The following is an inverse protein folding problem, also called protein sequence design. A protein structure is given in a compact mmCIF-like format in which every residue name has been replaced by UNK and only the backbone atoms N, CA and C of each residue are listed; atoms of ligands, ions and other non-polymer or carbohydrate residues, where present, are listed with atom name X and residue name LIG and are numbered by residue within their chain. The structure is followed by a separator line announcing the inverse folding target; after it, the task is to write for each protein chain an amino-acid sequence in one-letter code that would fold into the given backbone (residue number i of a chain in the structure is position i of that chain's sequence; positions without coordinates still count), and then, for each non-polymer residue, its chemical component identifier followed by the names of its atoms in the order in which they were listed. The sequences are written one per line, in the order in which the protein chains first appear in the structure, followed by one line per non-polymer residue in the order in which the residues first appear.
data_IF_296205538073
#
_entry.id   IF_296205538073
#
_cell.length_a   1.000
_cell.length_b   1.000
_cell.length_c   1.000
_cell.angle_alpha   90.00
_cell.angle_beta   90.00
_cell.angle_gamma   90.00
#
_symmetry.space_group_name_H-M   'P 1'
#
loop_
_entity.id
_entity.type
_entity.pdbx_description
1 polymer ?
#
# COMPACT_ATOMS: atom_id res chain seq x y z
N UNK A 1 19.54 11.54 9.84
CA UNK A 1 17.85 11.86 10.37
C UNK A 1 17.36 10.51 10.03
N UNK A 2 17.37 8.96 10.95
CA UNK A 2 16.30 7.67 10.06
C UNK A 2 15.02 8.42 8.73
N UNK A 3 15.43 8.01 8.47
CA UNK A 3 14.28 8.46 7.03
C UNK A 3 12.85 7.16 7.77
N UNK A 4 12.02 8.30 7.72
CA UNK A 4 10.90 7.65 8.42
C UNK A 4 9.98 6.30 7.46
N UNK A 5 9.95 5.28 8.23
CA UNK A 5 8.93 4.29 7.72
C UNK A 5 7.70 4.33 7.20
N UNK A 6 6.99 4.03 5.63
CA UNK A 6 6.05 4.74 5.44
C UNK A 6 5.33 2.60 5.21
N UNK A 7 4.05 2.25 5.42
CA UNK A 7 3.36 1.33 4.72
C UNK A 7 2.20 1.79 4.34
N UNK A 8 2.34 0.99 2.65
CA UNK A 8 1.12 1.63 1.72
C UNK A 8 0.45 0.84 1.90
N UNK A 9 -1.19 0.68 1.92
CA UNK A 9 -2.29 0.08 2.08
C UNK A 9 -2.77 -0.16 0.39
N UNK A 10 -2.89 -0.95 -0.11
CA UNK A 10 -3.36 -1.43 -1.43
C UNK A 10 -4.72 -2.37 -1.17
N UNK A 11 -5.82 -2.20 -1.42
CA UNK A 11 -6.91 -2.46 -1.24
C UNK A 11 -7.32 -2.83 -2.66
N UNK A 12 -7.86 -4.14 -3.30
CA UNK A 12 -8.15 -5.06 -4.35
C UNK A 12 -9.45 -5.65 -4.52
N UNK A 13 -9.55 -5.84 -5.41
CA UNK A 13 -11.20 -6.38 -5.40
C UNK A 13 -11.49 -6.66 -7.15
N UNK A 14 -10.85 -8.05 -7.46
CA UNK A 14 -11.38 -8.64 -8.83
C UNK A 14 -10.86 -7.80 -9.86
N UNK A 15 -9.39 -6.85 -9.62
CA UNK A 15 -8.70 -6.00 -9.88
C UNK A 15 -7.40 -6.51 -10.46
N UNK A 16 -6.99 -7.81 -10.81
CA UNK A 16 -5.37 -8.44 -10.63
C UNK A 16 -4.51 -7.45 -11.33
N UNK A 17 -5.30 -7.32 -12.72
CA UNK A 17 -4.02 -6.45 -13.85
C UNK A 17 -3.86 -4.84 -13.10
N UNK A 18 -5.05 -4.49 -12.73
CA UNK A 18 -4.44 -2.97 -12.69
C UNK A 18 -3.75 -2.98 -11.01
N UNK A 19 -3.76 -3.92 -10.15
CA UNK A 19 -3.10 -3.88 -8.85
C UNK A 19 -1.78 -4.50 -9.30
N UNK A 20 -1.68 -5.05 -10.33
CA UNK A 20 -0.04 -5.58 -10.68
C UNK A 20 0.66 -4.67 -11.29
N UNK A 21 -0.24 -3.54 -11.68
CA UNK A 21 0.74 -2.51 -12.53
C UNK A 21 0.88 -1.18 -11.37
N UNK A 22 0.12 -1.20 -10.68
CA UNK A 22 0.21 -0.79 -9.13
C UNK A 22 1.06 -0.96 -8.96
N UNK A 23 1.58 -2.31 -8.02
CA UNK A 23 2.74 -2.67 -7.32
C UNK A 23 3.90 -2.48 -7.99
N UNK A 24 4.03 -2.79 -9.50
CA UNK A 24 4.94 -2.15 -10.36
C UNK A 24 5.49 -0.97 -10.07
N UNK A 25 4.57 -0.14 -10.35
CA UNK A 25 4.84 1.41 -10.19
C UNK A 25 5.71 1.55 -8.68
N UNK A 26 5.15 1.02 -7.81
CA UNK A 26 5.37 1.02 -6.45
C UNK A 26 6.93 0.48 -6.19
N UNK A 27 7.44 -0.46 -7.34
CA UNK A 27 8.78 -0.88 -7.19
C UNK A 27 9.30 0.41 -7.40
N UNK A 28 9.04 1.06 -8.20
CA UNK A 28 10.35 2.24 -8.74
C UNK A 28 9.99 3.26 -7.76
N UNK A 29 9.82 3.41 -6.63
CA UNK A 29 9.51 4.64 -5.63
C UNK A 29 10.88 4.41 -5.47
N UNK A 30 11.66 5.66 -5.35
CA UNK A 30 13.01 6.25 -4.77
C UNK A 30 13.00 6.55 -3.74
N UNK A 31 12.56 6.01 -2.59
CA UNK A 31 12.65 5.57 -1.38
C UNK A 31 12.98 4.41 -0.81
N UNK A 32 14.29 4.28 0.42
CA UNK A 32 14.62 2.96 0.47
C UNK A 32 13.01 2.52 1.95
N UNK A 33 12.75 3.15 2.95
CA UNK A 33 12.05 2.61 3.69
C UNK A 33 10.50 2.82 3.46
N UNK A 34 9.95 2.08 3.19
CA UNK A 34 8.24 1.32 3.15
C UNK A 34 8.29 0.09 2.64
N UNK A 35 7.08 -0.70 2.90
CA UNK A 35 6.52 -1.57 3.08
C UNK A 35 5.20 -1.20 2.16
N UNK A 36 4.40 -2.52 1.53
CA UNK A 36 3.46 -2.59 0.90
C UNK A 36 2.54 -4.13 1.19
N UNK A 37 1.11 -3.55 2.07
CA UNK A 37 0.66 -4.20 2.25
C UNK A 37 -0.84 -4.30 1.10
N UNK A 38 -1.16 -5.64 0.53
CA UNK A 38 -2.21 -6.09 -0.61
C UNK A 38 -3.34 -6.50 0.12
N UNK A 39 -4.63 -5.86 0.42
CA UNK A 39 -5.41 -6.22 0.84
C UNK A 39 -6.84 -6.48 -0.22
N UNK A 40 -6.52 -8.07 -0.27
CA UNK A 40 -7.51 -8.68 -1.35
C UNK A 40 -8.90 -9.21 -0.54
N UNK A 41 -10.11 -8.57 -1.23
CA UNK A 41 -11.29 -8.24 -0.73
C UNK A 41 -12.26 -9.31 -1.21
N UNK A 42 -11.90 -10.37 -1.39
CA UNK A 42 -12.70 -11.71 -1.65
C UNK A 42 -12.43 -11.57 -3.05
N UNK A 43 -11.50 -11.68 -3.95
CA UNK A 43 -11.15 -11.47 -5.38
C UNK A 43 -11.32 -13.13 -5.59
N UNK A 44 -12.07 -13.75 -7.19
CA UNK A 44 -11.95 -14.46 -7.21
C UNK A 44 -11.26 -14.53 -9.18
N UNK A 45 -10.13 -14.06 -8.91
CA UNK A 45 -9.40 -13.37 -10.55
C UNK A 45 -8.19 -13.86 -10.35
N UNK A 46 -7.76 -14.95 -9.49
CA UNK A 46 -6.01 -15.13 -9.13
C UNK A 46 -5.27 -14.20 -9.15
N UNK A 47 -6.13 -12.72 -8.44
CA UNK A 47 -5.24 -11.68 -7.75
C UNK A 47 -4.15 -12.32 -6.72
N UNK A 48 -5.09 -12.91 -5.30
CA UNK A 48 -3.52 -13.24 -4.54
C UNK A 48 -2.65 -13.87 -5.34
N UNK A 49 -2.81 -14.98 -5.88
CA UNK A 49 -1.63 -15.86 -6.60
C UNK A 49 -0.91 -15.13 -7.31
N UNK A 50 -1.35 -14.21 -8.05
CA UNK A 50 -0.48 -13.62 -8.72
C UNK A 50 0.56 -12.29 -7.82
N UNK A 51 -0.51 -11.85 -7.37
CA UNK A 51 0.71 -10.76 -6.27
C UNK A 51 1.58 -11.76 -5.46
N UNK A 52 1.32 -12.82 -5.20
CA UNK A 52 2.42 -13.67 -3.85
C UNK A 52 3.42 -14.52 -5.03
N UNK A 53 3.12 -14.17 -6.58
CA UNK A 53 3.94 -14.89 -7.18
C UNK A 53 5.06 -13.96 -7.77
N UNK A 54 4.55 -12.67 -8.28
CA UNK A 54 5.30 -11.60 -8.78
C UNK A 54 6.00 -10.76 -8.02
N UNK A 55 5.04 -10.90 -6.27
CA UNK A 55 6.10 -9.48 -5.67
C UNK A 55 5.90 -10.47 -4.23
N UNK A 56 6.79 -11.34 -4.13
CA UNK A 56 7.05 -12.38 -2.58
C UNK A 56 7.48 -11.16 -1.61
N UNK A 57 7.37 -10.05 -1.69
CA UNK A 57 8.08 -8.89 -0.74
C UNK A 57 6.99 -8.37 0.20
N UNK A 58 6.19 -8.04 -1.04
CA UNK A 58 4.37 -7.70 -0.41
C UNK A 58 3.88 -8.96 -0.10
N UNK A 59 3.21 -8.33 1.27
CA UNK A 59 2.28 -8.92 2.37
C UNK A 59 0.65 -8.98 1.95
N UNK A 60 0.28 -9.97 1.50
CA UNK A 60 -1.48 -10.01 1.25
C UNK A 60 -2.38 -10.79 2.36
N UNK A 61 -3.01 -9.97 2.56
CA UNK A 61 -4.52 -9.83 3.14
C UNK A 61 -5.73 -10.27 2.83
N UNK A 62 -5.54 -11.62 2.66
CA UNK A 62 -6.67 -11.99 1.51
C UNK A 62 -8.39 -12.07 2.64
N UNK A 63 -9.31 -11.69 2.42
CA UNK A 63 -11.00 -11.55 3.08
C UNK A 63 -11.12 -12.49 2.04
N UNK A 64 -12.04 -13.33 2.99
CA UNK A 64 -13.41 -14.42 2.49
C UNK A 64 -14.34 -13.81 1.60
N UNK A 65 -14.34 -12.63 1.55
CA UNK A 65 -15.40 -11.82 1.05
C UNK A 65 -15.21 -10.09 0.65
N UNK A 66 -16.15 -9.66 -0.11
CA UNK A 66 -16.16 -8.59 0.23
C UNK A 66 -16.72 -7.72 0.72
N UNK A 67 -15.70 -7.21 1.58
CA UNK A 67 -16.23 -6.32 2.70
C UNK A 67 -16.05 -4.98 2.53
N UNK A 68 -16.18 -4.05 1.13
CA UNK A 68 -16.45 -2.66 0.74
C UNK A 68 -15.33 -2.38 1.21
N UNK A 69 -15.10 -1.27 0.66
CA UNK A 69 -13.72 -0.25 0.88
C UNK A 69 -13.44 0.12 2.21
N UNK A 70 -14.28 0.52 3.12
CA UNK A 70 -13.82 0.60 4.42
C UNK A 70 -13.13 -0.29 5.89
N UNK A 71 -13.66 -1.32 5.07
CA UNK A 71 -13.49 -2.41 6.20
C UNK A 71 -12.53 -2.99 5.23
N UNK A 72 -12.40 -3.26 4.32
CA UNK A 72 -10.75 -3.95 3.36
C UNK A 72 -9.68 -3.13 4.06
N UNK A 73 -9.86 -1.59 3.65
CA UNK A 73 -8.79 -0.77 4.57
C UNK A 73 -8.53 -0.77 5.49
N UNK A 74 -9.57 -0.82 6.74
CA UNK A 74 -9.37 -1.03 8.05
C UNK A 74 -8.73 -2.94 8.27
N UNK A 75 -9.11 -3.67 7.91
CA UNK A 75 -7.86 -4.87 7.82
C UNK A 75 -6.72 -4.73 7.32
N UNK A 76 -6.39 -3.65 6.02
CA UNK A 76 -4.79 -3.44 5.82
C UNK A 76 -4.39 -2.57 6.97
N UNK A 77 -5.27 -1.42 7.45
CA UNK A 77 -4.73 -0.76 8.91
C UNK A 77 -4.30 -1.65 10.05
N UNK A 78 -5.07 -2.50 9.88
CA UNK A 78 -4.06 -3.42 11.06
C UNK A 78 -2.83 -4.56 11.17
N UNK A 79 -3.21 -4.93 9.58
CA UNK A 79 -1.77 -5.63 9.14
C UNK A 79 -0.94 -4.67 8.90
N UNK A 80 -0.65 -3.52 8.82
CA UNK A 80 -0.04 -2.38 8.91
C UNK A 80 0.87 -2.09 10.05
N UNK A 81 -0.34 -1.82 10.77
CA UNK A 81 -0.03 -0.59 12.56
C UNK A 81 0.93 -2.43 13.13
N UNK A 82 0.80 -3.79 12.84
CA UNK A 82 1.82 -4.65 13.34
C UNK A 82 3.28 -4.62 12.79
N UNK A 83 3.32 -4.25 11.85
CA UNK A 83 4.89 -3.20 11.46
C UNK A 83 5.39 -2.15 12.23
N UNK A 84 4.57 -1.39 13.20
CA UNK A 84 4.74 -0.07 13.42
C UNK A 84 5.22 0.98 12.88
N UNK A 85 4.82 1.42 11.73
CA UNK A 85 4.96 2.28 10.65
C UNK A 85 5.13 4.02 11.33
N UNK A 86 6.13 4.64 10.93
CA UNK A 86 6.09 6.15 11.39
C UNK A 86 4.96 6.92 10.53
N UNK A 87 4.36 6.19 9.21
CA UNK A 87 3.79 6.79 8.22
C UNK A 87 2.69 5.96 7.53
N UNK A 88 1.22 5.70 7.44
CA UNK A 88 0.79 5.14 6.67
C UNK A 88 -0.13 5.18 5.32
N UNK A 89 -0.04 5.22 4.43
CA UNK A 89 -0.30 5.46 3.22
C UNK A 89 -1.46 4.93 2.70
N UNK A 90 -2.90 5.19 2.48
CA UNK A 90 -4.14 4.66 1.28
C UNK A 90 -4.02 4.86 0.23
N UNK A 91 -3.78 3.74 -0.72
CA UNK A 91 -3.69 4.18 -2.59
C UNK A 91 -4.67 3.20 -2.54
N UNK A 92 -5.36 3.49 -3.54
CA UNK A 92 -6.27 2.42 -5.00
C UNK A 92 -5.25 1.69 -5.99
N UNK A 93 -5.74 0.22 -6.12
CA UNK A 93 -4.80 -0.60 -6.83
C UNK A 93 -5.07 -0.02 -8.51
N UNK A 94 -5.72 1.12 -8.97
CA UNK A 94 -5.76 1.20 -10.12
C UNK A 94 -5.13 2.83 -10.49
N UNK A 95 -4.13 2.66 -9.23
CA UNK A 95 -3.24 4.27 -9.48
C UNK A 95 -1.91 3.39 -10.23
N UNK A 96 -1.06 4.38 -10.65
CA UNK A 96 0.23 4.16 -10.93
C UNK A 96 0.98 5.71 -10.50
N UNK A 97 2.10 5.32 -9.41
CA UNK A 97 2.51 6.08 -8.54
C UNK A 97 4.08 6.81 -9.93
N UNK A 98 3.93 8.32 -8.97
CA UNK A 98 5.90 8.80 -9.74
C UNK A 98 6.70 8.24 -8.65
N UNK A 99 7.65 8.01 -9.85
CA UNK A 99 9.26 7.18 -8.66
C UNK A 99 9.38 8.38 -6.92
N UNK A 100 8.89 9.78 -6.68
CA UNK A 100 9.78 10.28 -5.84
C UNK A 100 8.23 10.72 -5.56
N UNK A 101 7.30 10.17 -5.72
CA UNK A 101 6.03 10.75 -4.63
C UNK A 101 6.06 10.14 -2.93
N UNK A 102 6.71 9.38 -2.65
CA UNK A 102 6.86 9.18 -0.79
C UNK A 102 8.20 10.06 -0.94
N UNK A 103 9.04 10.62 -1.35
CA UNK A 103 9.99 11.48 -0.75
C UNK A 103 9.51 13.08 -1.40
N UNK A 104 8.74 13.27 -2.08
CA UNK A 104 8.06 14.80 -2.28
C UNK A 104 6.77 14.43 -1.04
N UNK A 105 6.41 13.81 -0.14
CA UNK A 105 5.78 13.42 1.23
C UNK A 105 6.31 13.69 2.32
N UNK A 106 6.98 13.02 2.16
CA UNK A 106 8.19 12.84 3.53
C UNK A 106 9.01 14.86 3.46
N UNK A 107 9.14 15.52 2.38
CA UNK A 107 8.88 16.69 1.96
C UNK A 107 8.38 17.48 3.11
N UNK A 108 7.20 17.29 2.62
CA UNK A 108 6.08 17.72 3.20
C UNK A 108 5.83 17.69 4.71
N UNK A 109 6.09 16.59 5.10
CA UNK A 109 6.41 16.42 6.67
C UNK A 109 7.18 17.05 7.59
N UNK A 110 8.56 16.64 6.98
CA UNK A 110 9.76 17.87 7.56
C UNK A 110 9.24 19.55 7.51
N UNK A 111 8.63 19.91 6.77
CA UNK A 111 8.16 21.12 6.29
C UNK A 111 7.21 21.38 7.62
N UNK A 112 6.33 20.64 7.52
CA UNK A 112 4.99 20.65 8.83
C UNK A 112 4.98 20.13 9.56
N UNK A 113 5.60 20.00 10.44
CA UNK A 113 5.88 18.77 11.78
C UNK A 113 4.67 17.86 12.51
N UNK A 114 3.88 19.03 12.28
CA UNK A 114 2.27 19.52 12.97
C UNK A 114 1.23 19.18 12.62
N UNK A 115 1.62 18.33 11.09
CA UNK A 115 0.64 18.13 10.45
C UNK A 115 0.44 16.47 10.42
N UNK A 116 -1.14 15.99 10.71
CA UNK A 116 -1.08 14.52 10.49
C UNK A 116 -2.03 13.77 9.47
N UNK A 117 -1.93 14.30 8.84
CA UNK A 117 -2.46 14.12 7.15
C UNK A 117 -1.26 14.74 6.09
N UNK A 118 -1.60 14.02 4.88
CA UNK A 118 -0.71 14.31 3.40
C UNK A 118 -1.21 14.20 2.52
N UNK A 119 -1.58 14.46 1.26
CA UNK A 119 -2.08 14.00 0.25
C UNK A 119 -2.32 15.20 -0.88
#
# INVERSE_FOLDING_TARGET
MKEPSVTIIVLNWNGRELTLQCLRSLEQLRYGNYATVVVDNGSQDGSVESVRAEFPRVKVVPLPENLGYAQGNNAGLEAALKQNPDWIMFLNNDTEVDPDLLAALMKSVERFPDGAVFG
#
